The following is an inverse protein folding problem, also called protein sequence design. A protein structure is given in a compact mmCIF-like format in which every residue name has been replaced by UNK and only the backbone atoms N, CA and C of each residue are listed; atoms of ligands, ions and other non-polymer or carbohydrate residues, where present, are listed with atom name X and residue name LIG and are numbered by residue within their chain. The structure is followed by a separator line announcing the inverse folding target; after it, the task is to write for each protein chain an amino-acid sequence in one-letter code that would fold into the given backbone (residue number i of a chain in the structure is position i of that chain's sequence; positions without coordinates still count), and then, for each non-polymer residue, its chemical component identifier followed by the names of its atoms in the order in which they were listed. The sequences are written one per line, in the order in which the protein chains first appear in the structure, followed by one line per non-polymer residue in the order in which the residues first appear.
data_IF_150391393910
#
_entry.id   IF_150391393910
#
_cell.length_a   1.000
_cell.length_b   1.000
_cell.length_c   1.000
_cell.angle_alpha   90.00
_cell.angle_beta   90.00
_cell.angle_gamma   90.00
#
_symmetry.space_group_name_H-M   'P 1'
#
loop_
_entity.id
_entity.type
_entity.pdbx_description
1 polymer ?
#
# COMPACT_ATOMS: atom_id res chain seq x y z
N UNK A 1 20.63 0.13 17.92
CA UNK A 1 19.27 0.37 16.62
C UNK A 1 19.89 0.18 15.82
N UNK A 2 20.59 1.22 15.12
CA UNK A 2 21.42 1.69 13.87
C UNK A 2 22.01 0.32 13.23
N UNK A 3 22.88 0.10 14.45
CA UNK A 3 23.72 -1.06 13.97
C UNK A 3 23.13 -2.25 13.72
N UNK A 4 21.73 -2.76 14.36
CA UNK A 4 21.08 -3.99 13.53
C UNK A 4 20.44 -3.92 12.36
N UNK A 5 19.89 -2.29 12.12
CA UNK A 5 19.44 -2.58 10.80
C UNK A 5 20.62 -2.68 9.55
N UNK A 6 21.67 -2.19 9.80
CA UNK A 6 22.90 -1.88 9.17
C UNK A 6 23.24 -3.21 8.91
N UNK A 7 23.22 -4.35 9.70
CA UNK A 7 23.49 -5.83 9.67
C UNK A 7 22.53 -6.51 9.35
N UNK A 8 21.55 -6.57 9.37
CA UNK A 8 20.16 -6.71 8.80
C UNK A 8 20.36 -6.52 6.84
N UNK A 9 20.26 -5.73 7.23
CA UNK A 9 20.58 -4.85 5.37
C UNK A 9 22.05 -5.26 4.61
N UNK A 10 22.76 -5.56 5.65
CA UNK A 10 24.34 -6.45 4.87
C UNK A 10 23.96 -7.48 4.66
N UNK A 11 23.62 -8.18 5.66
CA UNK A 11 22.79 -9.82 5.49
C UNK A 11 21.77 -10.06 4.48
N UNK A 12 21.43 -9.44 4.12
CA UNK A 12 20.29 -9.17 2.81
C UNK A 12 20.42 -8.16 1.58
N UNK A 13 21.63 -8.97 0.73
CA UNK A 13 22.07 -7.55 -0.36
C UNK A 13 20.81 -7.64 -0.83
N UNK A 14 19.87 -8.62 -0.88
CA UNK A 14 18.89 -8.00 -2.00
C UNK A 14 17.56 -7.21 -1.56
N UNK A 15 17.56 -6.71 -0.32
CA UNK A 15 16.42 -5.63 0.15
C UNK A 15 17.32 -4.21 -0.03
N UNK A 16 16.50 -3.48 -0.81
CA UNK A 16 16.79 -2.01 -0.48
C UNK A 16 16.68 -1.27 0.41
N UNK A 17 15.99 -1.45 1.53
CA UNK A 17 15.68 -0.78 2.66
C UNK A 17 15.75 -1.79 3.54
N UNK A 18 15.50 -1.31 4.96
CA UNK A 18 15.05 -2.41 6.19
C UNK A 18 14.53 -1.46 7.57
N UNK A 19 12.95 -1.78 7.82
CA UNK A 19 12.31 -1.19 8.54
C UNK A 19 12.28 -1.77 10.09
N UNK A 20 12.00 -1.74 11.15
CA UNK A 20 11.89 -2.38 12.06
C UNK A 20 10.12 -2.46 12.63
N UNK A 21 9.94 -3.32 13.35
CA UNK A 21 8.42 -3.65 13.84
C UNK A 21 8.68 -2.23 15.27
N UNK A 22 7.47 -1.72 15.81
CA UNK A 22 7.64 -0.42 16.28
C UNK A 22 6.22 -0.71 17.84
N UNK A 23 7.10 -0.54 19.22
CA UNK A 23 6.59 -0.30 20.51
C UNK A 23 5.39 1.25 20.35
N UNK A 24 4.30 0.52 20.76
CA UNK A 24 3.57 2.22 21.16
C UNK A 24 3.74 2.74 22.57
N UNK A 25 3.53 3.97 22.55
CA UNK A 25 3.95 4.43 23.98
C UNK A 25 2.81 5.54 23.85
N UNK A 26 2.64 6.34 24.79
CA UNK A 26 1.92 7.63 25.13
C UNK A 26 0.18 7.44 25.35
N UNK A 27 -0.37 8.13 24.29
CA UNK A 27 -2.07 8.19 24.04
C UNK A 27 -2.49 6.94 23.18
N UNK A 28 -2.20 6.28 23.64
CA UNK A 28 -2.75 4.92 22.89
C UNK A 28 -4.05 5.08 22.44
N UNK A 29 -4.49 5.03 20.94
CA UNK A 29 -5.77 4.63 20.85
C UNK A 29 -6.60 3.08 20.41
N UNK A 30 -7.58 2.30 20.69
CA UNK A 30 -7.60 0.98 19.99
C UNK A 30 -7.19 1.19 18.40
N UNK A 31 -7.42 1.67 17.80
CA UNK A 31 -7.31 2.30 16.43
C UNK A 31 -5.48 1.96 15.86
N UNK A 32 -5.09 2.80 16.59
CA UNK A 32 -3.94 2.77 16.51
C UNK A 32 -3.22 1.79 16.95
N UNK A 33 -3.25 0.83 18.39
CA UNK A 33 -3.19 -0.65 18.30
C UNK A 33 -3.01 -1.66 17.47
N UNK A 34 -4.44 -1.78 16.98
CA UNK A 34 -4.93 -2.52 15.85
C UNK A 34 -3.69 -2.67 14.81
N UNK A 35 -3.38 -1.52 14.18
CA UNK A 35 -2.93 -1.12 13.46
C UNK A 35 -1.37 -1.68 13.82
N UNK A 36 -0.79 -1.01 14.61
CA UNK A 36 0.58 -1.55 15.01
C UNK A 36 0.55 -3.00 15.12
N UNK A 37 -0.26 -3.62 15.68
CA UNK A 37 -0.21 -4.69 15.83
C UNK A 37 -0.33 -5.73 14.84
N UNK A 38 -1.19 -5.27 13.93
CA UNK A 38 -1.11 -5.94 12.39
C UNK A 38 -0.12 -5.52 11.40
N UNK A 39 0.47 -4.30 11.75
CA UNK A 39 1.96 -3.92 11.12
C UNK A 39 3.06 -4.40 11.19
N UNK A 40 3.23 -4.85 12.71
CA UNK A 40 4.15 -5.60 13.19
C UNK A 40 4.21 -6.92 12.67
N UNK A 41 3.12 -7.77 12.46
CA UNK A 41 3.44 -9.11 11.78
C UNK A 41 3.98 -9.13 10.06
N UNK A 42 4.07 -7.80 9.51
CA UNK A 42 4.41 -8.05 7.96
C UNK A 42 5.96 -7.93 7.91
N UNK A 43 6.72 -9.82 8.26
CA UNK A 43 7.57 -9.59 8.70
C UNK A 43 8.86 -9.71 7.38
N UNK A 44 8.20 -9.82 5.97
CA UNK A 44 8.72 -10.76 4.89
C UNK A 44 8.58 -8.99 3.89
N UNK A 45 9.29 -8.87 3.03
CA UNK A 45 9.63 -8.14 1.61
C UNK A 45 7.89 -8.74 1.07
N UNK A 46 7.97 -9.81 0.56
CA UNK A 46 6.18 -10.12 -0.18
C UNK A 46 5.15 -9.84 0.89
N UNK A 47 4.82 -9.82 1.99
CA UNK A 47 3.78 -9.69 3.39
C UNK A 47 4.02 -7.56 2.71
N UNK A 48 5.09 -7.28 2.99
CA UNK A 48 5.26 -5.37 2.58
C UNK A 48 4.78 -5.14 1.62
N UNK A 49 5.19 -5.71 0.37
CA UNK A 49 4.40 -5.31 -0.59
C UNK A 49 2.98 -5.69 -0.62
N UNK A 50 2.65 -6.96 -0.29
CA UNK A 50 1.07 -7.04 -0.71
C UNK A 50 0.23 -6.01 0.47
N UNK A 51 0.74 -5.54 1.43
CA UNK A 51 -0.15 -5.03 2.02
C UNK A 51 -0.03 -3.38 1.92
N UNK A 52 0.58 -2.96 0.98
CA UNK A 52 0.46 -1.58 0.40
C UNK A 52 -0.76 -0.80 0.17
N UNK A 53 -1.45 -1.79 0.03
CA UNK A 53 -2.89 -0.85 -0.13
C UNK A 53 -4.12 -1.29 0.71
N UNK A 54 -3.36 -2.16 1.72
CA UNK A 54 -4.34 -2.22 2.99
C UNK A 54 -4.29 -1.19 3.78
N UNK A 55 -2.95 -1.03 4.20
CA UNK A 55 -3.14 0.49 5.02
C UNK A 55 -0.88 0.78 4.76
N UNK A 56 -0.42 1.86 5.51
CA UNK A 56 1.18 1.41 5.79
C UNK A 56 1.70 0.87 6.32
N UNK A 57 2.76 -0.13 5.37
CA UNK A 57 3.52 -1.32 5.67
C UNK A 57 3.80 -1.36 6.34
N UNK A 58 4.99 -0.28 6.59
CA UNK A 58 6.05 -0.10 7.24
C UNK A 58 6.12 1.56 7.85
N UNK A 59 6.68 2.22 9.13
CA UNK A 59 6.99 3.16 9.39
C UNK A 59 8.43 3.96 9.06
N UNK A 60 8.55 4.97 7.78
CA UNK A 60 9.19 5.16 7.67
C UNK A 60 10.54 5.82 8.03
N UNK A 61 10.43 6.12 9.27
CA UNK A 61 11.40 6.89 10.87
C UNK A 61 11.86 5.45 11.28
N UNK A 62 11.54 4.36 10.90
CA UNK A 62 12.20 2.97 11.58
C UNK A 62 12.73 2.15 10.69
N UNK A 63 13.09 2.59 9.33
CA UNK A 63 13.61 2.53 8.21
C UNK A 63 15.22 3.11 8.30
N UNK A 64 16.14 2.14 7.83
CA UNK A 64 17.51 2.40 7.07
C UNK A 64 17.44 1.88 5.40
N UNK A 65 18.34 2.53 4.72
CA UNK A 65 17.63 2.73 3.09
C UNK A 65 19.20 2.96 2.35
N UNK A 66 19.14 1.92 1.24
CA UNK A 66 20.24 2.03 0.90
C UNK A 66 19.97 3.43 0.16
N UNK A 67 21.63 4.33 -0.32
CA UNK A 67 20.97 5.66 -1.31
C UNK A 67 20.89 5.29 -2.60
N UNK A 68 21.18 4.75 -3.16
CA UNK A 68 20.91 4.11 -4.70
C UNK A 68 19.17 3.98 -4.35
N UNK A 69 18.89 3.36 -3.52
CA UNK A 69 17.34 3.33 -3.70
C UNK A 69 16.82 4.44 -3.37
N UNK A 70 17.06 5.48 -2.55
CA UNK A 70 16.35 6.76 -2.55
C UNK A 70 16.92 7.53 -3.81
N UNK A 71 17.86 7.52 -4.14
CA UNK A 71 18.23 8.14 -5.69
C UNK A 71 17.59 7.71 -6.70
N UNK A 72 16.73 6.66 -7.38
CA UNK A 72 15.52 5.52 -7.67
C UNK A 72 14.29 6.79 -7.45
N UNK A 73 13.88 7.22 -6.47
CA UNK A 73 13.00 7.96 -5.45
C UNK A 73 12.90 9.32 -5.95
N UNK A 74 14.62 9.74 -6.15
CA UNK A 74 14.73 11.46 -6.05
C UNK A 74 14.15 12.03 -7.16
N UNK A 75 13.11 12.79 -6.86
CA UNK A 75 12.30 14.25 -7.73
C UNK A 75 12.66 15.16 -7.31
N UNK A 76 12.78 16.01 -8.56
CA UNK A 76 13.20 17.46 -7.97
C UNK A 76 12.41 18.39 -7.38
N UNK A 77 12.66 19.28 -6.64
CA UNK A 77 12.31 20.19 -5.37
C UNK A 77 12.25 21.33 -5.85
N UNK A 78 11.13 21.56 -5.98
CA UNK A 78 11.05 23.61 -6.35
C UNK A 78 11.34 24.16 -5.72
N UNK A 79 12.35 24.18 -4.40
CA UNK A 79 13.13 24.95 -3.72
C UNK A 79 14.15 26.06 -4.17
N UNK A 80 14.09 27.74 -4.17
CA UNK A 80 14.61 28.40 -4.66
C UNK A 80 16.05 27.75 -4.90
N UNK A 81 17.02 28.08 -6.43
CA UNK A 81 18.29 27.36 -6.34
C UNK A 81 19.04 27.78 -5.14
N UNK A 82 19.82 26.90 -4.49
CA UNK A 82 20.89 27.27 -3.79
C UNK A 82 21.98 28.36 -4.70
N UNK A 83 22.61 29.13 -3.92
CA UNK A 83 23.57 30.39 -4.34
C UNK A 83 24.59 29.43 -4.50
N UNK A 84 25.03 28.41 -4.44
CA UNK A 84 25.77 27.23 -4.92
C UNK A 84 24.83 26.75 -5.78
N UNK A 85 24.88 26.81 -7.10
CA UNK A 85 23.79 26.36 -8.36
C UNK A 85 23.75 24.72 -8.39
N UNK A 86 22.97 23.88 -7.99
CA UNK A 86 22.63 22.67 -8.50
C UNK A 86 21.13 22.58 -8.31
N UNK A 87 20.63 21.36 -9.41
CA UNK A 87 19.07 21.00 -8.75
C UNK A 87 18.95 20.22 -7.75
N UNK A 88 17.97 20.56 -6.37
CA UNK A 88 18.21 19.39 -5.46
C UNK A 88 16.69 19.12 -5.54
N UNK A 89 17.59 17.50 -5.36
CA UNK A 89 16.50 16.74 -5.80
C UNK A 89 16.11 15.73 -4.14
N UNK A 90 15.12 15.46 -4.08
CA UNK A 90 14.60 14.49 -2.58
C UNK A 90 13.72 13.79 -2.85
N UNK A 91 14.05 12.37 -2.24
CA UNK A 91 13.38 11.29 -2.52
C UNK A 91 11.80 11.24 -2.00
N UNK A 92 11.39 12.49 -1.20
CA UNK A 92 10.10 12.69 -0.50
C UNK A 92 9.88 14.01 -1.12
N UNK A 93 8.03 13.74 -1.78
CA UNK A 93 7.27 14.81 -1.78
C UNK A 93 5.99 15.03 -1.00
N UNK A 94 6.53 16.18 -0.19
CA UNK A 94 5.38 16.88 0.84
C UNK A 94 4.04 17.39 0.05
N UNK A 95 3.20 16.58 -0.29
CA UNK A 95 1.85 16.66 -1.50
C UNK A 95 0.88 17.13 -0.21
N UNK A 96 0.07 18.18 -0.86
CA UNK A 96 -1.27 18.85 -0.31
C UNK A 96 -2.71 17.73 0.29
N UNK A 97 -2.65 16.46 -0.99
CA UNK A 97 -3.93 15.59 -1.08
C UNK A 97 -3.93 14.17 -0.56
N UNK A 98 -2.34 14.07 -0.27
CA UNK A 98 -2.10 12.99 0.58
C UNK A 98 -0.90 12.54 1.61
N UNK A 99 -0.33 12.23 2.41
CA UNK A 99 0.67 11.80 3.61
C UNK A 99 2.25 11.67 2.75
N UNK A 100 3.07 11.76 2.84
CA UNK A 100 4.61 11.84 2.48
C UNK A 100 4.76 10.31 2.97
N UNK A 101 4.53 9.71 4.00
CA UNK A 101 4.88 8.50 4.16
C UNK A 101 4.16 7.11 3.30
N UNK A 102 2.80 7.42 2.86
CA UNK A 102 1.84 6.92 1.64
C UNK A 102 2.40 6.71 0.23
N UNK A 103 3.22 8.33 -0.21
CA UNK A 103 3.91 8.25 -1.73
C UNK A 103 4.71 7.76 -1.68
N UNK A 104 5.85 7.93 -0.19
CA UNK A 104 7.29 7.53 -0.01
C UNK A 104 6.89 5.89 -0.56
N UNK A 105 5.89 5.03 0.22
CA UNK A 105 6.00 3.42 0.34
C UNK A 105 5.51 3.09 -1.24
N UNK A 106 4.19 3.57 -1.41
CA UNK A 106 3.68 3.60 -3.05
C UNK A 106 5.00 3.66 -3.81
N UNK A 107 5.68 4.46 -3.98
CA UNK A 107 6.59 4.77 -4.86
C UNK A 107 7.72 4.10 -5.24
N UNK A 108 8.29 3.31 -3.58
CA UNK A 108 9.18 2.38 -3.34
C UNK A 108 8.71 1.49 -3.89
N UNK A 109 7.62 0.72 -3.30
CA UNK A 109 6.92 -0.40 -4.41
C UNK A 109 6.89 -0.54 -6.16
N UNK A 110 6.44 0.66 -6.21
CA UNK A 110 6.24 0.78 -8.57
C UNK A 110 7.71 1.02 -8.75
N UNK A 111 8.48 1.28 -8.43
CA UNK A 111 9.93 1.18 -8.47
C UNK A 111 10.45 -0.25 -8.73
N UNK A 112 9.55 -1.47 -7.76
CA UNK A 112 10.30 -2.88 -7.61
C UNK A 112 11.08 -2.58 -6.75
N UNK A 113 10.95 -1.43 -5.83
CA UNK A 113 12.32 -1.88 -4.72
C UNK A 113 12.06 -2.44 -3.36
N UNK A 114 12.68 -3.53 -2.76
CA UNK A 114 12.74 -4.81 -1.64
C UNK A 114 12.78 -3.74 -0.33
N UNK A 115 11.61 -4.07 0.58
CA UNK A 115 11.52 -3.43 1.77
C UNK A 115 11.81 -5.08 2.79
N UNK A 116 12.98 -5.12 3.44
CA UNK A 116 12.70 -5.85 4.46
C UNK A 116 12.24 -5.30 5.99
N UNK A 117 11.94 -5.92 6.70
CA UNK A 117 11.31 -5.67 8.16
C UNK A 117 11.85 -6.94 9.50
N UNK A 118 12.73 -6.51 9.89
CA UNK A 118 13.57 -6.85 11.89
C UNK A 118 12.17 -6.88 12.32
N UNK A 119 11.81 -8.50 13.01
CA UNK A 119 11.06 -8.48 13.82
C UNK A 119 11.39 -8.43 15.17
N UNK A 120 10.61 -8.45 16.31
CA UNK A 120 11.32 -8.82 17.73
C UNK A 120 12.53 -8.78 17.97
N UNK A 121 13.02 -8.05 19.28
CA UNK A 121 12.42 -6.93 19.80
C UNK A 121 12.64 -5.29 18.80
N UNK A 122 11.20 -4.75 19.25
CA UNK A 122 11.03 -3.11 18.52
C UNK A 122 12.23 -2.66 18.95
N UNK A 123 12.73 -2.01 17.60
CA UNK A 123 13.86 -1.04 17.91
C UNK A 123 13.14 0.04 17.98
N UNK A 124 12.20 0.78 18.27
CA UNK A 124 11.51 2.03 17.81
C UNK A 124 10.28 2.04 18.75
N UNK A 125 10.25 3.56 19.61
CA UNK A 125 8.98 3.76 20.24
C UNK A 125 8.28 4.97 19.74
N UNK A 126 7.07 4.51 19.33
CA UNK A 126 6.39 5.63 18.29
C UNK A 126 5.13 6.26 19.34
N UNK A 127 5.36 7.16 20.15
CA UNK A 127 4.33 8.40 20.87
C UNK A 127 3.59 8.77 20.51
N UNK A 128 2.27 8.35 20.83
CA UNK A 128 1.26 8.72 20.42
C UNK A 128 0.95 9.85 21.29
N UNK A 129 0.38 11.13 20.88
CA UNK A 129 -0.03 12.35 21.02
C UNK A 129 -1.19 13.10 20.07
N UNK A 130 -1.64 14.24 20.89
CA UNK A 130 -3.04 14.97 20.58
C UNK A 130 -2.62 15.62 18.70
N UNK A 131 -1.59 16.19 19.43
CA UNK A 131 -1.19 17.31 17.81
C UNK A 131 -0.60 16.12 17.08
N UNK A 132 -0.80 14.81 16.84
CA UNK A 132 0.35 14.36 15.54
C UNK A 132 -0.35 14.28 14.01
N UNK A 133 -0.15 14.37 13.23
CA UNK A 133 -0.80 14.63 11.64
C UNK A 133 -1.37 13.43 11.44
N UNK A 134 -1.56 12.53 12.07
CA UNK A 134 -2.71 11.43 11.80
C UNK A 134 -3.66 11.98 12.50
N UNK A 135 -3.72 12.56 13.05
CA UNK A 135 -5.27 13.41 13.93
C UNK A 135 -5.87 14.39 13.65
N UNK A 136 -4.55 15.51 12.77
CA UNK A 136 -4.75 16.43 13.03
C UNK A 136 -5.23 17.19 11.55
N UNK A 137 -4.32 16.57 10.32
CA UNK A 137 -3.77 17.12 9.06
C UNK A 137 -5.13 16.47 7.97
N UNK A 138 -5.76 16.92 7.54
CA UNK A 138 -6.75 16.43 6.54
C UNK A 138 -6.17 15.45 5.51
N UNK A 139 -4.64 15.96 5.32
CA UNK A 139 -4.51 14.89 4.20
C UNK A 139 -4.30 13.73 4.53
N UNK A 140 -4.08 13.33 6.15
CA UNK A 140 -3.86 11.91 6.76
C UNK A 140 -5.61 11.85 6.95
N UNK A 141 -7.20 11.98 6.09
CA UNK A 141 -8.38 11.77 6.44
C UNK A 141 -8.02 10.21 5.71
N UNK A 142 -9.62 9.58 5.55
CA UNK A 142 -9.61 7.87 4.86
C UNK A 142 -9.87 8.51 3.36
N UNK A 143 -10.33 9.56 3.08
CA UNK A 143 -10.76 9.98 1.73
C UNK A 143 -9.16 10.23 1.06
N UNK A 144 -8.17 11.25 2.05
CA UNK A 144 -6.94 11.50 1.08
C UNK A 144 -6.10 10.17 0.72
N UNK A 145 -6.54 8.94 2.40
CA UNK A 145 -5.69 8.05 1.93
C UNK A 145 -6.25 6.89 1.02
N UNK A 146 -7.60 6.86 0.63
CA UNK A 146 -8.26 6.31 -0.35
C UNK A 146 -7.47 6.80 -1.93
N UNK A 147 -7.86 8.39 -1.84
CA UNK A 147 -6.93 9.02 -2.96
C UNK A 147 -5.94 8.29 -3.66
N UNK A 148 -4.83 8.11 -2.49
CA UNK A 148 -3.49 7.85 -2.95
C UNK A 148 -3.09 6.56 -3.60
N UNK A 149 -4.04 5.36 -2.86
CA UNK A 149 -3.91 4.27 -2.69
C UNK A 149 -4.60 4.63 -4.71
N UNK A 150 -6.24 4.68 -4.80
CA UNK A 150 -6.28 5.02 -6.02
C UNK A 150 -5.50 4.89 -7.34
N UNK A 151 -5.12 6.17 -7.07
CA UNK A 151 -3.81 6.53 -7.77
C UNK A 151 -2.89 5.89 -8.12
N UNK A 152 -2.30 5.61 -7.32
CA UNK A 152 -0.99 4.41 -7.29
C UNK A 152 -1.87 3.05 -8.07
N UNK A 153 -2.84 2.74 -8.09
CA UNK A 153 -4.02 1.42 -8.93
C UNK A 153 -3.63 1.57 -10.21
N UNK A 154 -3.82 3.19 -10.33
CA UNK A 154 -4.47 3.52 -11.95
C UNK A 154 -3.67 4.16 -12.58
N UNK A 155 -2.21 4.31 -12.08
CA UNK A 155 -1.30 5.05 -12.35
C UNK A 155 -0.66 3.93 -13.57
N UNK A 156 0.29 4.35 -14.53
CA UNK A 156 0.50 2.92 -15.37
C UNK A 156 1.72 2.58 -14.36
N UNK A 157 1.95 1.28 -14.79
CA UNK A 157 2.15 -0.10 -14.13
C UNK A 157 1.61 -0.43 -12.52
N UNK A 158 0.79 0.09 -12.46
CA UNK A 158 0.08 0.19 -11.21
C UNK A 158 -1.21 -0.81 -11.21
N UNK A 159 -1.69 -2.01 -10.14
CA UNK A 159 -2.37 -3.17 -10.44
C UNK A 159 -3.64 -3.26 -11.30
N UNK A 160 -4.28 -2.07 -12.01
CA UNK A 160 -5.37 -1.56 -12.38
C UNK A 160 -5.44 -0.79 -13.31
N UNK A 161 -4.29 -0.45 -13.82
CA UNK A 161 -4.06 0.58 -14.59
C UNK A 161 -4.32 0.14 -16.33
N UNK A 162 -4.48 -1.17 -16.85
CA UNK A 162 -4.48 -2.02 -17.79
C UNK A 162 -5.90 -2.79 -17.48
N UNK A 163 -6.48 -2.68 -16.62
CA UNK A 163 -7.91 -3.48 -16.17
C UNK A 163 -9.24 -3.44 -16.69
N UNK A 164 -9.68 -4.50 -17.51
CA UNK A 164 -10.75 -3.88 -18.45
C UNK A 164 -11.61 -3.90 -17.24
N UNK A 165 -11.74 -4.31 -16.39
CA UNK A 165 -12.72 -3.56 -14.66
C UNK A 165 -12.25 -4.39 -13.72
N UNK A 166 -12.79 -2.97 -12.88
CA UNK A 166 -12.04 -3.50 -10.98
C UNK A 166 -13.63 -3.36 -10.77
N UNK A 167 -13.32 -4.91 -9.77
CA UNK A 167 -14.53 -5.33 -8.96
C UNK A 167 -14.18 -4.91 -7.41
N UNK A 168 -14.88 -3.91 -6.48
CA UNK A 168 -15.01 -4.05 -5.47
C UNK A 168 -15.65 -4.72 -4.76
N UNK A 169 -15.24 -5.45 -3.60
CA UNK A 169 -16.10 -6.28 -2.57
C UNK A 169 -15.73 -5.65 -1.83
N UNK A 170 -17.13 -5.56 -0.95
CA UNK A 170 -17.24 -4.35 0.52
C UNK A 170 -18.92 -4.53 0.34
N UNK A 171 -19.40 -3.98 2.04
CA UNK A 171 -20.72 -3.94 1.69
C UNK A 171 -20.80 -2.00 2.54
N UNK A 172 -22.00 -1.68 1.99
CA UNK A 172 -22.82 -0.17 2.54
C UNK A 172 -21.21 0.62 2.18
N UNK A 173 -21.34 2.13 2.91
CA UNK A 173 -20.67 2.92 2.68
C UNK A 173 -19.16 2.90 1.99
N UNK A 174 -18.61 1.74 2.39
CA UNK A 174 -17.23 1.49 2.37
C UNK A 174 -17.35 1.08 0.45
N UNK A 175 -18.29 0.15 -0.13
CA UNK A 175 -18.37 -0.35 -1.12
C UNK A 175 -18.36 1.08 -1.95
N UNK A 176 -19.18 2.11 -2.39
CA UNK A 176 -20.02 2.96 -2.50
C UNK A 176 -18.61 4.15 -2.76
N UNK A 177 -17.84 4.37 -1.83
CA UNK A 177 -17.08 5.28 -1.66
C UNK A 177 -15.48 4.67 -2.37
N UNK A 178 -15.48 3.71 -2.32
CA UNK A 178 -14.41 3.02 -3.08
C UNK A 178 -14.95 3.00 -4.66
N UNK A 179 -15.91 3.04 -5.12
CA UNK A 179 -16.24 2.53 -6.38
C UNK A 179 -16.48 3.91 -7.03
N UNK A 180 -16.85 5.00 -6.14
CA UNK A 180 -16.98 6.35 -6.50
C UNK A 180 -15.07 6.87 -6.53
N UNK A 181 -14.54 6.42 -5.66
CA UNK A 181 -12.98 7.65 -6.04
C UNK A 181 -12.40 6.11 -6.99
N UNK A 182 -12.90 5.28 -7.42
CA UNK A 182 -12.21 4.65 -8.77
C UNK A 182 -13.10 5.26 -10.28
N UNK A 183 -14.35 5.00 -10.46
CA UNK A 183 -14.38 5.74 -11.36
C UNK A 183 -14.55 7.40 -11.40
N UNK A 184 -14.20 8.05 -10.36
CA UNK A 184 -14.36 9.37 -10.44
C UNK A 184 -12.37 10.06 -10.97
N UNK A 185 -11.94 8.62 -10.52
CA UNK A 185 -9.66 8.95 -11.02
C UNK A 185 -9.73 7.83 -13.00
N UNK A 186 -10.81 7.51 -13.44
CA UNK A 186 -10.96 7.03 -14.74
C UNK A 186 -10.92 5.71 -15.03
N UNK A 187 -11.27 4.72 -13.96
CA UNK A 187 -11.06 3.48 -13.99
C UNK A 187 -12.16 3.30 -15.12
N UNK A 188 -12.01 2.12 -16.43
CA UNK A 188 -12.68 2.07 -17.27
C UNK A 188 -14.01 1.22 -16.52
N UNK A 189 -14.02 0.31 -16.14
CA UNK A 189 -15.11 -0.25 -15.57
C UNK A 189 -15.37 -0.50 -14.10
N UNK A 190 -16.10 -0.18 -13.46
CA UNK A 190 -16.12 -0.34 -12.23
C UNK A 190 -17.85 -1.18 -11.81
N UNK A 191 -17.37 -2.47 -10.79
CA UNK A 191 -18.28 -3.38 -10.54
C UNK A 191 -18.71 -3.06 -8.65
N UNK A 192 -19.61 -3.11 -8.68
CA UNK A 192 -19.66 -3.52 -7.07
C UNK A 192 -20.04 -4.66 -7.00
N UNK A 193 -19.37 -5.24 -5.67
CA UNK A 193 -19.98 -6.49 -5.84
C UNK A 193 -20.16 -6.50 -3.72
N UNK A 194 -21.14 -6.76 -3.82
CA UNK A 194 -21.80 -6.67 -1.99
C UNK A 194 -21.57 -7.88 -1.34
N UNK A 195 -20.71 -7.92 -0.69
CA UNK A 195 -20.19 -9.11 0.03
C UNK A 195 -19.65 -8.80 1.23
N UNK A 196 -20.02 -9.74 2.04
CA UNK A 196 -19.21 -9.51 3.46
C UNK A 196 -18.47 -11.32 3.27
N UNK A 197 -17.54 -11.47 4.49
CA UNK A 197 -16.22 -12.41 4.44
C UNK A 197 -17.36 -13.20 5.51
N UNK A 198 -17.61 -14.66 5.21
CA UNK A 198 -18.41 -15.18 5.92
C UNK A 198 -19.51 -15.44 5.52
N UNK A 199 -20.16 -15.10 4.21
CA UNK A 199 -21.20 -14.90 3.93
C UNK A 199 -20.95 -16.33 2.83
N UNK A 200 -21.77 -16.71 2.08
CA UNK A 200 -21.61 -17.43 0.94
C UNK A 200 -21.16 -16.15 0.12
N UNK A 201 -20.58 -17.18 -1.19
CA UNK A 201 -20.21 -16.18 -2.54
C UNK A 201 -21.41 -15.53 -3.37
N UNK A 202 -21.42 -14.34 -3.90
CA UNK A 202 -23.03 -14.67 -4.81
C UNK A 202 -23.28 -15.48 -5.61
N UNK A 203 -23.85 -15.84 -6.05
CA UNK A 203 -24.98 -17.17 -6.80
C UNK A 203 -24.37 -16.68 -8.43
N UNK A 204 -24.35 -15.79 -8.87
CA UNK A 204 -24.03 -14.91 -10.52
C UNK A 204 -22.21 -15.01 -10.51
N UNK A 205 -21.67 -15.26 -9.25
CA UNK A 205 -20.42 -15.31 -9.52
C UNK A 205 -19.96 -16.86 -9.66
N UNK A 206 -19.27 -16.45 -11.15
CA UNK A 206 -18.30 -17.56 -12.05
C UNK A 206 -17.07 -17.67 -11.72
N UNK A 207 -16.59 -16.97 -10.54
CA UNK A 207 -15.00 -16.57 -10.72
C UNK A 207 -14.56 -15.72 -11.43
N UNK A 208 -12.83 -15.82 -12.19
CA UNK A 208 -12.37 -15.57 -13.48
C UNK A 208 -12.51 -16.61 -14.35
N UNK A 209 -12.65 -16.58 -15.88
CA UNK A 209 -12.75 -17.46 -16.53
C UNK A 209 -11.29 -17.89 -16.54
N UNK A 210 -11.45 -19.53 -16.68
CA UNK A 210 -10.09 -20.43 -16.95
C UNK A 210 -9.41 -20.12 -18.27
N UNK A 211 -8.84 -19.28 -18.08
CA UNK A 211 -7.98 -19.23 -19.57
C UNK A 211 -7.27 -17.73 -19.82
N UNK A 212 -7.84 -16.42 -18.96
CA UNK A 212 -6.69 -15.20 -18.83
C UNK A 212 -5.24 -15.48 -18.25
N UNK A 213 -4.40 -15.62 -19.34
CA UNK A 213 -2.76 -15.75 -18.70
C UNK A 213 -2.68 -14.69 -18.67
N UNK A 214 -1.71 -14.02 -17.19
CA UNK A 214 -1.22 -12.75 -17.26
C UNK A 214 0.31 -12.53 -17.58
N UNK A 215 0.84 -13.22 -18.56
CA UNK A 215 2.27 -13.51 -19.29
C UNK A 215 2.09 -11.95 -19.61
N UNK A 216 2.02 -11.19 -18.82
CA UNK A 216 3.01 -9.51 -19.77
C UNK A 216 2.65 -8.61 -19.00
N UNK A 217 3.10 -8.63 -16.93
CA UNK A 217 3.27 -7.30 -16.84
C UNK A 217 4.65 -6.68 -17.12
N UNK A 218 5.45 -7.30 -17.54
CA UNK A 218 6.69 -6.73 -18.05
C UNK A 218 6.63 -6.72 -19.41
N UNK A 219 6.64 -5.06 -20.05
CA UNK A 219 6.59 -4.36 -21.41
C UNK A 219 5.79 -4.65 -22.34
N UNK A 220 4.95 -4.49 -22.60
CA UNK A 220 3.99 -4.86 -23.67
C UNK A 220 2.37 -4.17 -23.78
N UNK A 221 2.38 -3.16 -24.72
CA UNK A 221 0.99 -3.39 -25.05
C UNK A 221 -0.09 -4.27 -25.20
N UNK A 222 -0.61 -4.76 -24.27
CA UNK A 222 -1.85 -5.52 -24.25
C UNK A 222 -3.28 -5.63 -23.88
N UNK A 223 -4.13 -4.60 -24.59
CA UNK A 223 -5.65 -4.48 -24.17
C UNK A 223 -6.45 -5.82 -23.65
N UNK A 224 -5.30 -6.81 -22.53
CA UNK A 224 -5.99 -8.36 -22.26
C UNK A 224 -7.52 -7.94 -21.08
N UNK A 225 -8.61 -8.52 -21.79
CA UNK A 225 -9.60 -8.18 -20.94
C UNK A 225 -9.62 -8.57 -19.20
N UNK A 226 -8.42 -7.72 -18.47
CA UNK A 226 -8.43 -9.06 -17.53
C UNK A 226 -9.33 -8.38 -16.12
N UNK A 227 -10.02 -8.89 -15.25
CA UNK A 227 -10.61 -8.39 -13.99
C UNK A 227 -9.33 -8.05 -12.84
N UNK A 228 -9.54 -7.19 -12.25
CA UNK A 228 -8.51 -6.93 -11.30
C UNK A 228 -10.03 -6.63 -9.79
N UNK A 229 -9.70 -7.37 -8.93
CA UNK A 229 -10.86 -7.28 -7.59
C UNK A 229 -9.94 -6.80 -6.35
N UNK A 230 -10.54 -5.94 -5.96
CA UNK A 230 -10.21 -5.15 -4.59
C UNK A 230 -11.04 -5.52 -3.62
N UNK A 231 -10.60 -6.41 -2.82
CA UNK A 231 -11.39 -6.52 -1.06
C UNK A 231 -11.35 -5.59 -0.32
N UNK A 232 -12.31 -4.66 -0.43
CA UNK A 232 -12.58 -3.51 0.57
C UNK A 232 -12.36 -3.90 2.56
N UNK A 233 -11.65 -4.29 3.01
CA UNK A 233 -11.46 -4.59 4.60
C UNK A 233 -10.29 -4.53 5.25
N UNK A 234 -10.96 -3.59 6.06
CA UNK A 234 -9.70 -2.94 6.75
C UNK A 234 -9.25 -3.99 7.94
N UNK A 235 -10.15 -4.70 8.38
CA UNK A 235 -9.79 -6.03 9.61
C UNK A 235 -9.14 -7.12 8.78
N UNK A 236 -7.65 -7.75 9.80
CA UNK A 236 -7.19 -8.95 9.70
C UNK A 236 -8.19 -10.47 9.33
N UNK A 237 -9.06 -10.44 10.37
CA UNK A 237 -9.54 -11.59 10.45
C UNK A 237 -11.16 -11.37 9.02
N UNK A 238 -11.45 -10.48 8.85
CA UNK A 238 -11.74 -10.26 7.22
C UNK A 238 -11.28 -10.59 6.21
N UNK A 239 -10.17 -10.61 6.11
CA UNK A 239 -9.00 -10.52 5.07
C UNK A 239 -8.57 -11.95 5.23
N UNK A 240 -8.89 -12.39 6.29
CA UNK A 240 -9.01 -14.29 6.19
C UNK A 240 -9.57 -14.97 5.58
N UNK A 241 -10.34 -14.45 6.44
CA UNK A 241 -11.89 -14.70 5.76
C UNK A 241 -12.72 -15.10 4.38
N UNK A 242 -11.84 -13.53 3.59
CA UNK A 242 -12.14 -13.50 2.39
C UNK A 242 -11.41 -14.33 1.20
N UNK A 243 -9.76 -14.28 1.75
CA UNK A 243 -9.02 -14.80 0.97
C UNK A 243 -9.51 -16.60 0.98
N UNK A 244 -9.99 -17.18 2.18
CA UNK A 244 -10.38 -18.29 2.08
C UNK A 244 -11.47 -18.58 1.59
N UNK A 245 -12.28 -17.85 0.92
CA UNK A 245 -13.58 -17.77 0.25
C UNK A 245 -13.68 -17.96 -1.23
N UNK A 246 -12.38 -17.01 -1.66
CA UNK A 246 -12.02 -16.79 -3.44
C UNK A 246 -11.17 -17.99 -3.32
N UNK A 247 -11.46 -18.92 -4.17
CA UNK A 247 -11.13 -20.04 -4.29
C UNK A 247 -9.81 -19.74 -5.48
N UNK A 248 -9.80 -19.28 -6.54
CA UNK A 248 -9.25 -18.18 -7.97
C UNK A 248 -8.41 -17.44 -7.18
N UNK A 249 -7.98 -17.15 -6.31
CA UNK A 249 -7.12 -16.30 -5.63
C UNK A 249 -5.78 -16.08 -6.56
N UNK A 250 -5.82 -14.73 -7.22
CA UNK A 250 -4.67 -14.58 -7.44
C UNK A 250 -3.99 -13.38 -7.12
N UNK A 251 -2.70 -13.64 -7.15
CA UNK A 251 -1.66 -12.22 -6.19
C UNK A 251 -1.46 -11.36 -7.20
N UNK A 252 -1.78 -11.34 -7.92
CA UNK A 252 -1.49 -10.07 -8.97
C UNK A 252 -2.75 -9.41 -8.93
N UNK A 253 -4.20 -10.16 -9.31
CA UNK A 253 -5.37 -9.38 -9.75
C UNK A 253 -6.15 -9.09 -8.40
N UNK A 254 -5.73 -10.14 -7.77
CA UNK A 254 -6.68 -9.61 -6.21
C UNK A 254 -5.84 -8.89 -5.48
N UNK A 255 -6.22 -7.59 -4.56
CA UNK A 255 -5.78 -6.93 -4.10
C UNK A 255 -6.67 -6.66 -2.50
N UNK A 256 -5.68 -6.99 -1.27
CA UNK A 256 -6.52 -6.21 -0.43
C UNK A 256 -6.65 -4.49 -0.03
N UNK A 257 -7.71 -3.62 -0.07
CA UNK A 257 -7.94 -2.73 0.21
C UNK A 257 -8.40 -1.88 1.93
N UNK A 258 -8.17 -0.64 2.01
CA UNK A 258 -8.97 -0.55 3.19
C UNK A 258 -9.26 0.77 3.14
#
# INVERSE_FOLDING_TARGET
RLRRLFDELTAHPEWDGVASQVELIGNERPGMRRYVEWQNTLLTPGLLAAARFVELPALRQTGLYRREALDKLSVPVSAPASPVGGHCTSPYRDLAEWPIDSDFFFRWFEVGLVLGKIGAPPLYKWRQHAGQHTRTQGRCSLDSLRACKVHFMLRRGGPAHAAAEVQVWSTGRTLTEWAASLRNAGARLVREVEWRPGAPLPTDWVGRASGVSCNSLAGGSDNNGHVVRLFAFGMAKARVRARAAVRDWDGQLDWFVA
#
